data_IF_797204963157
#
_entry.id   IF_797204963157
#
_cell.length_a   1.000
_cell.length_b   1.000
_cell.length_c   1.000
_cell.angle_alpha   90.00
_cell.angle_beta   90.00
_cell.angle_gamma   90.00
#
_symmetry.space_group_name_H-M   'P 1'
#
loop_
_entity.id
_entity.type
_entity.pdbx_description
1 polymer ?
#
# COMPACT_ATOMS: atom_id res chain seq x y z
N UNK A 1 19.14 -5.49 25.02
CA UNK A 1 19.23 -4.24 23.60
C UNK A 1 20.15 -4.35 22.99
N UNK A 2 20.21 -4.08 21.58
CA UNK A 2 21.37 -3.39 20.98
C UNK A 2 21.15 -2.03 20.86
N UNK A 3 22.62 -0.95 20.34
CA UNK A 3 22.55 0.03 20.11
C UNK A 3 22.67 -0.05 18.48
N UNK A 4 22.03 1.56 18.26
CA UNK A 4 22.39 1.09 16.58
C UNK A 4 23.24 2.71 16.67
N UNK A 5 24.42 3.19 16.12
CA UNK A 5 24.77 4.50 15.68
C UNK A 5 24.72 5.30 14.22
N UNK A 6 23.76 6.12 14.27
CA UNK A 6 23.05 6.41 13.09
C UNK A 6 24.03 8.33 13.11
N UNK A 7 24.73 7.77 11.74
CA UNK A 7 25.66 9.35 11.43
C UNK A 7 24.40 10.39 10.70
N UNK A 8 24.02 11.26 10.95
CA UNK A 8 22.77 12.11 9.98
C UNK A 8 23.72 13.59 9.91
N UNK A 9 22.73 14.30 8.79
CA UNK A 9 23.41 15.98 9.38
C UNK A 9 22.93 16.34 10.25
N UNK A 10 23.46 17.45 10.61
CA UNK A 10 23.19 18.31 11.80
C UNK A 10 21.31 18.83 11.50
N UNK A 11 21.04 19.09 10.73
CA UNK A 11 19.54 19.81 10.33
C UNK A 11 18.58 18.65 10.44
N UNK A 12 19.04 17.51 9.97
CA UNK A 12 18.00 16.19 10.77
C UNK A 12 18.04 16.28 11.54
N UNK A 13 19.38 16.17 12.96
CA UNK A 13 19.28 15.70 13.68
C UNK A 13 18.53 16.99 14.78
N UNK A 14 18.90 18.05 14.41
CA UNK A 14 17.93 19.36 15.16
C UNK A 14 16.52 19.06 15.15
N UNK A 15 16.10 18.48 13.63
CA UNK A 15 14.60 18.12 13.47
C UNK A 15 14.09 17.34 14.17
N UNK A 16 14.52 16.11 14.64
CA UNK A 16 14.37 14.93 15.33
C UNK A 16 14.49 15.74 16.82
N UNK A 17 15.20 16.51 17.04
CA UNK A 17 15.63 16.42 18.76
C UNK A 17 14.27 17.67 19.11
N UNK A 18 14.13 18.67 17.97
CA UNK A 18 12.58 19.73 18.30
C UNK A 18 11.27 18.86 18.11
N UNK A 19 10.89 17.64 17.13
CA UNK A 19 9.92 16.92 16.98
C UNK A 19 9.75 15.86 18.04
N UNK A 20 11.19 15.24 18.89
CA UNK A 20 10.37 14.26 20.23
C UNK A 20 10.68 15.91 21.29
N UNK A 21 11.13 17.04 21.20
CA UNK A 21 10.53 17.69 22.60
C UNK A 21 9.03 17.85 22.35
N UNK A 22 8.69 18.46 21.12
CA UNK A 22 7.03 18.75 20.74
C UNK A 22 6.02 17.20 21.16
N UNK A 23 6.41 16.11 20.76
CA UNK A 23 5.59 15.06 21.30
C UNK A 23 6.15 14.85 22.76
N UNK A 24 7.08 15.27 23.44
CA UNK A 24 7.33 14.66 24.74
C UNK A 24 7.83 13.02 24.58
N UNK A 25 8.64 12.85 23.80
CA UNK A 25 9.20 11.74 23.40
C UNK A 25 10.93 11.41 23.37
N UNK A 26 11.06 10.73 23.50
CA UNK A 26 13.06 10.65 23.53
C UNK A 26 13.33 10.10 22.13
N UNK A 27 14.11 10.66 21.44
CA UNK A 27 14.57 10.64 20.49
C UNK A 27 14.27 9.03 19.90
N UNK A 28 15.17 8.25 20.92
CA UNK A 28 14.62 6.57 20.63
C UNK A 28 13.43 5.97 20.20
N UNK A 29 12.70 6.76 21.59
CA UNK A 29 11.01 6.47 21.20
C UNK A 29 10.40 6.66 19.72
N UNK A 30 10.95 8.23 19.71
CA UNK A 30 10.22 8.99 18.00
C UNK A 30 10.73 7.85 16.77
N UNK A 31 12.20 7.48 17.30
CA UNK A 31 12.57 6.53 15.44
C UNK A 31 11.99 5.30 15.61
N UNK A 32 11.82 4.74 16.92
CA UNK A 32 10.72 3.80 16.92
C UNK A 32 9.68 3.59 16.68
N UNK A 33 8.59 4.81 16.90
CA UNK A 33 7.27 4.79 16.57
C UNK A 33 7.30 5.42 14.83
N UNK A 34 8.47 5.73 14.18
CA UNK A 34 8.23 6.55 12.98
C UNK A 34 9.01 4.83 12.18
N UNK A 35 9.42 4.06 12.56
CA UNK A 35 9.87 3.37 11.91
C UNK A 35 8.89 2.28 11.49
N UNK A 36 8.03 1.96 12.99
CA UNK A 36 6.46 1.25 13.03
C UNK A 36 5.49 1.65 11.62
N UNK A 37 5.08 3.16 11.81
CA UNK A 37 4.49 3.97 10.86
C UNK A 37 4.50 3.65 9.74
N UNK A 38 5.89 3.87 9.33
CA UNK A 38 6.75 3.29 7.92
C UNK A 38 6.26 1.97 7.58
N UNK A 39 6.56 1.27 8.21
CA UNK A 39 6.35 -0.01 8.28
C UNK A 39 4.45 -0.27 7.53
N UNK A 40 3.85 -0.02 8.38
CA UNK A 40 2.45 -0.05 8.40
C UNK A 40 1.94 0.89 7.35
N UNK A 41 2.67 1.72 6.95
CA UNK A 41 2.20 2.52 5.34
C UNK A 41 2.81 1.39 4.07
N UNK A 42 3.92 1.28 3.97
CA UNK A 42 4.23 0.47 3.23
C UNK A 42 3.37 -0.88 3.22
N UNK A 43 3.12 -1.33 3.82
CA UNK A 43 2.10 -2.95 3.67
C UNK A 43 1.08 -2.10 3.55
N UNK A 44 0.38 -1.63 3.45
CA UNK A 44 -0.80 -0.91 3.26
C UNK A 44 -0.74 -0.57 1.45
N UNK A 45 0.23 0.09 1.10
CA UNK A 45 0.62 0.61 -0.36
C UNK A 45 0.75 -0.73 -1.18
N UNK A 46 1.23 -1.50 -0.68
CA UNK A 46 1.50 -2.59 -1.41
C UNK A 46 0.23 -3.48 -1.84
N UNK A 47 -0.73 -3.77 -0.28
CA UNK A 47 -2.16 -4.31 -0.54
C UNK A 47 -2.65 -3.73 -1.41
N UNK A 48 -2.91 -1.69 -1.30
CA UNK A 48 -3.77 -1.47 -2.02
C UNK A 48 -3.47 -1.86 -3.95
N UNK A 49 -1.97 -1.87 -4.19
CA UNK A 49 -1.66 -2.10 -4.88
C UNK A 49 -2.01 -3.98 -5.49
N UNK A 50 -1.81 -4.63 -5.10
CA UNK A 50 -2.49 -6.29 -5.18
C UNK A 50 -4.07 -5.81 -4.84
N UNK A 51 -4.90 -5.27 -4.77
CA UNK A 51 -6.27 -5.34 -4.83
C UNK A 51 -6.66 -4.86 -5.74
N UNK A 52 -5.90 -3.64 -6.38
CA UNK A 52 -6.05 -3.19 -8.09
C UNK A 52 -5.68 -3.78 -8.71
N UNK A 53 -4.44 -4.73 -9.03
CA UNK A 53 -4.04 -5.58 -9.84
C UNK A 53 -5.27 -7.12 -9.84
N UNK A 54 -5.97 -7.08 -8.48
CA UNK A 54 -6.20 -8.11 -9.01
C UNK A 54 -8.23 -7.98 -9.08
N UNK A 55 -8.49 -6.45 -9.33
CA UNK A 55 -9.70 -5.87 -9.30
C UNK A 55 -9.59 -5.80 -11.01
N UNK A 56 -7.88 -5.24 -11.63
CA UNK A 56 -7.81 -5.40 -13.08
C UNK A 56 -8.26 -6.87 -13.43
N UNK A 57 -7.53 -7.66 -13.03
CA UNK A 57 -7.52 -9.01 -13.50
C UNK A 57 -9.33 -9.42 -13.84
N UNK A 58 -9.70 -9.40 -12.34
CA UNK A 58 -11.55 -9.97 -12.73
C UNK A 58 -11.76 -9.27 -13.47
N UNK A 59 -11.71 -7.56 -13.44
CA UNK A 59 -12.51 -6.83 -14.81
C UNK A 59 -12.13 -7.93 -16.13
N UNK A 60 -10.71 -7.85 -16.47
CA UNK A 60 -10.38 -8.21 -18.10
C UNK A 60 -11.17 -10.11 -17.65
N UNK A 61 -11.25 -10.71 -17.13
CA UNK A 61 -11.93 -12.48 -17.17
C UNK A 61 -13.14 -12.14 -17.48
N UNK A 62 -14.25 -11.27 -16.28
CA UNK A 62 -15.20 -10.99 -16.71
C UNK A 62 -15.98 -10.62 -18.23
N UNK A 63 -15.13 -9.27 -18.56
CA UNK A 63 -14.72 -9.09 -20.22
C UNK A 63 -14.87 -9.90 -20.82
N UNK A 64 -13.97 -11.01 -20.95
CA UNK A 64 -14.30 -11.94 -21.84
C UNK A 64 -14.89 -13.44 -21.91
N UNK A 65 -15.23 -13.44 -20.45
CA UNK A 65 -16.72 -14.52 -20.10
C UNK A 65 -18.06 -13.65 -20.40
N UNK A 66 -18.23 -12.37 -20.23
CA UNK A 66 -19.32 -12.03 -21.22
C UNK A 66 -19.38 -11.42 -22.16
N UNK A 67 -18.69 -11.77 -23.24
CA UNK A 67 -18.09 -11.56 -24.58
C UNK A 67 -18.44 -12.91 -25.02
N UNK A 68 -18.18 -14.43 -24.34
CA UNK A 68 -18.35 -15.31 -24.97
C UNK A 68 -19.69 -15.90 -24.84
N UNK A 69 -20.83 -15.25 -23.74
CA UNK A 69 -22.01 -15.18 -23.30
C UNK A 69 -22.86 -14.41 -24.54
N UNK A 70 -22.40 -13.56 -24.86
CA UNK A 70 -22.92 -12.86 -26.11
C UNK A 70 -23.06 -13.20 -27.20
N UNK A 71 -21.98 -14.31 -27.68
CA UNK A 71 -22.45 -15.14 -28.44
C UNK A 71 -23.18 -15.99 -28.82
N UNK A 72 -23.44 -16.71 -27.27
CA UNK A 72 -25.02 -17.44 -27.12
C UNK A 72 -26.18 -16.66 -27.07
N UNK A 73 -26.47 -15.32 -26.95
CA UNK A 73 -27.66 -14.37 -27.11
C UNK A 73 -28.50 -14.51 -28.13
N UNK A 74 -28.02 -15.21 -29.30
CA UNK A 74 -28.86 -15.21 -30.79
C UNK A 74 -29.10 -16.92 -30.49
N UNK A 75 -28.10 -17.71 -29.59
CA UNK A 75 -28.44 -18.96 -29.99
C UNK A 75 -29.65 -20.15 -30.37
N UNK A 76 -30.30 -20.49 -30.83
CA UNK A 76 -31.55 -21.14 -30.86
C UNK A 76 -32.67 -19.88 -31.40
N UNK A 77 -32.51 -18.75 -32.09
CA UNK A 77 -33.44 -18.04 -32.44
C UNK A 77 -33.62 -17.69 -34.21
N UNK A 78 -32.65 -18.66 -34.77
CA UNK A 78 -32.56 -18.70 -36.35
C UNK A 78 -33.94 -18.79 -37.03
N UNK A 79 -35.20 -19.16 -36.26
CA UNK A 79 -35.87 -20.03 -36.87
C UNK A 79 -37.93 -19.30 -36.17
N UNK A 80 -37.76 -18.53 -35.38
CA UNK A 80 -38.95 -17.27 -35.75
C UNK A 80 -39.19 -16.03 -36.14
#
# INVERSE_FOLDING_TARGET
MKTITLKTDDTFFEHVTQLAKNLHLTKSELIRRSIKAYENHIKKEQLKEQIKQAALNVRQSNASISQEFSITDNDGLENV
#
